data_IF_998200192109
#
_entry.id   IF_998200192109
#
_cell.length_a   1.000
_cell.length_b   1.000
_cell.length_c   1.000
_cell.angle_alpha   90.00
_cell.angle_beta   90.00
_cell.angle_gamma   90.00
#
_symmetry.space_group_name_H-M   'P 1'
#
loop_
_entity.id
_entity.type
_entity.pdbx_description
1 polymer ?
#
# COMPACT_ATOMS: atom_id res chain seq x y z
N UNK A 1 -23.55 -13.21 13.96
CA UNK A 1 -23.02 -12.51 13.03
C UNK A 1 -21.49 -13.36 13.23
N UNK A 2 -20.58 -14.00 12.16
CA UNK A 2 -19.24 -14.15 12.44
C UNK A 2 -18.18 -12.83 12.39
N UNK A 3 -17.01 -12.99 12.03
CA UNK A 3 -15.91 -11.75 11.73
C UNK A 3 -16.51 -12.26 9.90
N UNK A 4 -16.28 -11.18 9.25
CA UNK A 4 -16.15 -11.29 7.77
C UNK A 4 -14.41 -10.87 7.51
N UNK A 5 -13.77 -12.43 6.85
CA UNK A 5 -12.17 -11.77 6.12
C UNK A 5 -12.56 -11.80 4.58
N UNK A 6 -11.74 -10.77 4.07
CA UNK A 6 -11.28 -11.29 2.74
C UNK A 6 -9.88 -10.96 2.70
N UNK A 7 -9.67 -12.36 2.12
CA UNK A 7 -8.60 -12.85 1.32
C UNK A 7 -8.09 -12.69 0.47
N UNK A 8 -7.34 -11.73 -0.26
CA UNK A 8 -6.94 -11.78 -1.85
C UNK A 8 -5.17 -11.58 -1.98
N UNK A 9 -5.12 -13.18 -2.58
CA UNK A 9 -3.90 -13.54 -3.21
C UNK A 9 -3.50 -12.50 -4.65
N UNK A 10 -2.84 -11.39 -4.27
CA UNK A 10 -2.42 -10.42 -5.51
C UNK A 10 -2.65 -11.05 -7.06
N UNK A 11 -3.68 -11.13 -7.47
CA UNK A 11 -4.38 -11.41 -9.06
C UNK A 11 -5.78 -10.92 -8.71
N UNK A 12 -5.17 -9.26 -8.86
CA UNK A 12 -6.86 -8.46 -8.78
C UNK A 12 -8.34 -9.64 -9.40
N UNK A 13 -9.41 -9.67 -8.32
CA UNK A 13 -10.90 -9.55 -8.54
C UNK A 13 -11.08 -8.85 -7.18
N UNK A 14 -11.88 -7.83 -7.82
CA UNK A 14 -12.41 -6.82 -7.18
C UNK A 14 -14.19 -7.51 -6.58
N UNK A 15 -14.64 -7.54 -5.39
CA UNK A 15 -16.26 -6.96 -4.85
C UNK A 15 -16.29 -6.34 -3.56
N UNK A 16 -17.43 -5.53 -3.87
CA UNK A 16 -18.07 -5.19 -2.62
C UNK A 16 -17.35 -4.05 -1.49
N UNK A 17 -18.28 -3.12 -1.77
CA UNK A 17 -17.84 -1.56 -1.12
C UNK A 17 -18.72 -1.59 1.02
N UNK A 18 -18.07 -1.55 1.72
CA UNK A 18 -18.49 -0.63 2.53
C UNK A 18 -17.21 0.05 3.71
N UNK A 19 -17.49 1.20 4.78
CA UNK A 19 -16.62 1.98 5.41
C UNK A 19 -17.02 1.76 6.90
N UNK A 20 -15.58 1.05 7.67
CA UNK A 20 -15.80 1.72 8.93
C UNK A 20 -14.46 0.50 9.96
N UNK A 21 -13.24 1.69 10.16
CA UNK A 21 -11.73 1.24 11.06
C UNK A 21 -11.49 0.23 11.05
N UNK A 22 -10.47 0.33 9.82
CA UNK A 22 -9.98 -0.92 9.20
C UNK A 22 -8.51 -1.10 9.75
N UNK A 23 -8.45 -2.68 10.37
CA UNK A 23 -7.24 -3.44 10.56
C UNK A 23 -7.02 -3.86 9.34
N UNK A 24 -6.46 -3.44 8.50
CA UNK A 24 -5.92 -3.94 7.23
C UNK A 24 -4.20 -4.19 7.20
N UNK A 25 -3.78 -5.45 6.66
CA UNK A 25 -2.41 -5.91 6.65
C UNK A 25 -1.91 -6.50 5.59
N UNK A 26 -0.88 -5.87 4.64
CA UNK A 26 -0.43 -6.32 3.56
C UNK A 26 0.64 -7.37 3.91
N UNK A 27 0.69 -9.04 3.81
CA UNK A 27 1.80 -10.23 4.17
C UNK A 27 2.07 -10.03 2.82
N UNK A 28 3.07 -9.25 2.23
CA UNK A 28 4.30 -9.93 0.97
C UNK A 28 3.01 -9.57 -0.23
N UNK A 29 2.26 -10.75 -0.85
CA UNK A 29 1.57 -10.79 -1.97
C UNK A 29 0.20 -10.74 -1.65
N UNK A 30 -0.06 -10.86 -0.13
CA UNK A 30 -1.60 -11.10 0.69
C UNK A 30 -2.04 -10.24 1.28
N UNK A 31 -2.93 -9.80 0.91
CA UNK A 31 -3.71 -8.81 1.87
C UNK A 31 -5.11 -8.90 2.30
N UNK A 32 -5.05 -9.28 3.84
CA UNK A 32 -6.31 -9.47 4.58
C UNK A 32 -6.68 -7.88 4.96
N UNK A 33 -8.08 -8.38 5.05
CA UNK A 33 -8.95 -7.01 5.78
C UNK A 33 -9.96 -7.63 6.60
N UNK A 34 -10.44 -7.05 7.83
CA UNK A 34 -11.15 -7.54 8.32
C UNK A 34 -12.54 -6.54 8.45
N UNK A 35 -12.52 -5.39 7.22
CA UNK A 35 -13.37 -5.10 6.89
C UNK A 35 -13.25 -5.08 4.89
N UNK A 36 -14.59 -4.75 4.61
CA UNK A 36 -14.82 -4.80 2.80
C UNK A 36 -13.71 -3.64 2.22
N UNK A 37 -13.15 -4.24 1.12
CA UNK A 37 -12.34 -3.16 0.24
C UNK A 37 -12.97 -2.06 -0.34
N UNK A 38 -12.49 -0.90 -0.22
CA UNK A 38 -12.64 0.35 -0.76
C UNK A 38 -11.15 0.52 -1.81
N UNK A 39 -11.60 1.27 -2.93
CA UNK A 39 -11.06 1.07 -4.00
C UNK A 39 -9.32 2.07 -3.74
N UNK A 40 -9.73 3.06 -2.60
CA UNK A 40 -8.39 3.74 -2.12
C UNK A 40 -7.84 2.72 -1.27
N UNK A 41 -8.33 1.78 -0.42
CA UNK A 41 -7.66 1.00 0.72
C UNK A 41 -7.13 0.18 -0.30
N UNK A 42 -7.74 -0.71 -1.43
CA UNK A 42 -7.05 -1.71 -2.36
C UNK A 42 -5.85 -1.01 -3.52
N UNK A 43 -5.94 0.51 -3.63
CA UNK A 43 -4.44 1.05 -3.65
C UNK A 43 -3.41 0.92 -3.08
N UNK A 44 -3.57 1.46 -1.69
CA UNK A 44 -2.56 1.45 -0.36
C UNK A 44 -1.82 0.05 -0.31
N UNK A 45 -2.91 -0.99 -0.39
CA UNK A 45 -2.51 -2.34 -0.21
C UNK A 45 -1.29 -2.74 -1.61
N UNK A 46 -1.99 -2.46 -2.57
CA UNK A 46 -1.35 -2.68 -4.18
C UNK A 46 0.28 -2.12 -3.71
N UNK A 47 0.24 -0.90 -3.87
CA UNK A 47 2.00 0.09 -3.17
C UNK A 47 2.70 -1.13 -2.13
N UNK A 48 2.22 -1.21 -1.28
CA UNK A 48 2.63 -2.51 -0.20
C UNK A 48 2.95 -3.29 -1.04
N UNK A 49 2.25 -4.31 -1.95
CA UNK A 49 2.65 -5.49 -2.63
C UNK A 49 3.95 -4.89 -3.64
N UNK A 50 3.53 -4.30 -4.05
CA UNK A 50 4.80 -3.52 -5.40
C UNK A 50 6.10 -3.22 -4.43
N UNK A 51 6.17 -2.75 -3.59
CA UNK A 51 7.17 -2.06 -2.38
C UNK A 51 8.09 -3.54 -2.11
N UNK A 52 7.17 -4.53 -1.81
CA UNK A 52 7.87 -5.82 -1.34
C UNK A 52 8.39 -6.74 -2.09
N UNK A 53 7.52 -6.71 -3.58
CA UNK A 53 7.80 -7.16 -4.87
C UNK A 53 9.31 -6.63 -5.07
N UNK A 54 9.71 -4.73 -5.53
CA UNK A 54 10.53 -4.31 -6.14
C UNK A 54 11.67 -4.63 -4.80
N UNK A 55 11.95 -4.45 -3.50
CA UNK A 55 12.64 -4.34 -2.46
C UNK A 55 12.88 -5.56 -1.35
N UNK A 56 12.05 -6.90 -1.54
CA UNK A 56 12.26 -7.87 -0.91
C UNK A 56 11.34 -7.13 0.37
N UNK A 57 12.13 -8.46 0.92
CA UNK A 57 11.28 -8.33 2.64
C UNK A 57 12.16 -8.14 3.73
N UNK A 58 13.53 -8.15 3.18
CA UNK A 58 14.12 -7.80 4.37
C UNK A 58 14.73 -6.35 4.17
N UNK A 59 15.21 -5.87 2.93
CA UNK A 59 14.93 -4.14 2.71
C UNK A 59 14.13 -3.76 2.94
N UNK A 60 12.61 -3.82 2.84
CA UNK A 60 11.36 -3.20 2.86
C UNK A 60 11.30 -3.24 4.72
N UNK A 61 11.85 -4.05 5.50
CA UNK A 61 11.53 -3.79 6.59
C UNK A 61 12.55 -3.21 6.99
N UNK A 62 13.80 -3.07 6.67
CA UNK A 62 15.12 -2.32 7.01
C UNK A 62 14.51 -0.94 6.77
N UNK A 63 14.16 -0.45 5.32
CA UNK A 63 13.50 1.02 5.19
C UNK A 63 12.55 1.35 6.40
N UNK A 64 11.58 0.50 6.21
CA UNK A 64 10.44 0.86 7.15
C UNK A 64 10.93 1.32 8.57
N UNK A 65 11.70 0.23 9.38
CA UNK A 65 12.26 0.81 10.87
C UNK A 65 12.58 2.10 10.76
N UNK A 66 14.02 1.97 9.48
CA UNK A 66 14.46 3.40 9.72
C UNK A 66 13.78 4.68 9.33
N UNK A 67 12.77 4.72 8.41
CA UNK A 67 12.17 5.64 8.22
C UNK A 67 11.16 5.79 9.54
N UNK A 68 10.40 4.78 10.64
CA UNK A 68 9.85 5.31 11.32
C UNK A 68 10.72 5.96 12.20
N UNK A 69 11.83 5.66 12.84
CA UNK A 69 13.01 6.23 13.71
C UNK A 69 13.43 7.24 13.22
N UNK A 70 13.69 7.72 11.80
CA UNK A 70 13.93 9.08 11.33
C UNK A 70 12.81 10.11 11.59
N UNK A 71 11.66 9.89 11.22
CA UNK A 71 10.62 10.61 10.95
C UNK A 71 9.66 10.88 11.87
N UNK A 72 9.80 10.02 13.05
CA UNK A 72 9.14 10.08 14.49
C UNK A 72 7.97 10.10 14.44
N UNK A 73 6.99 9.09 13.35
CA UNK A 73 5.92 9.39 13.27
C UNK A 73 5.23 7.76 12.19
N UNK A 74 4.21 7.29 12.08
CA UNK A 74 3.83 6.46 10.93
C UNK A 74 3.92 6.64 9.62
N UNK A 75 3.35 8.04 9.63
CA UNK A 75 2.86 8.72 8.69
C UNK A 75 4.24 9.17 7.80
N UNK A 76 4.91 9.93 8.58
CA UNK A 76 6.17 10.14 8.26
C UNK A 76 7.25 8.90 7.50
N UNK A 77 6.91 7.66 7.99
CA UNK A 77 7.77 6.28 7.30
C UNK A 77 7.78 7.03 5.50
N UNK A 78 8.89 6.97 4.72
CA UNK A 78 8.89 6.74 3.61
C UNK A 78 7.93 6.06 2.66
N UNK A 79 7.42 5.02 3.14
CA UNK A 79 7.08 4.06 2.28
C UNK A 79 5.67 4.21 2.34
N UNK A 80 5.41 4.87 3.45
CA UNK A 80 3.79 4.89 3.97
C UNK A 80 3.33 6.47 3.26
N UNK A 81 4.50 7.36 3.10
CA UNK A 81 4.46 8.63 2.22
C UNK A 81 4.36 8.37 0.53
N UNK A 82 4.69 7.63 0.27
CA UNK A 82 4.68 7.19 -1.26
C UNK A 82 3.08 6.57 -1.85
N UNK A 83 2.89 5.24 -0.67
CA UNK A 83 1.23 4.75 -0.66
C UNK A 83 -0.01 6.35 -0.56
N UNK A 84 0.82 7.06 0.07
CA UNK A 84 -0.10 8.75 0.15
C UNK A 84 0.06 9.08 -0.76
N UNK A 85 0.44 9.35 -1.13
CA UNK A 85 1.03 10.64 -2.54
C UNK A 85 0.72 9.87 -3.73
N UNK A 86 0.60 8.48 -4.01
CA UNK A 86 -0.47 7.84 -5.23
C UNK A 86 -1.83 7.45 -4.67
N UNK A 87 -2.32 7.82 -3.25
CA UNK A 87 -4.02 7.69 -3.04
C UNK A 87 -4.46 8.89 -3.72
N UNK A 88 -3.57 9.91 -3.14
CA UNK A 88 -4.05 11.14 -3.10
C UNK A 88 -3.78 12.07 -4.92
N UNK A 89 -2.90 11.43 -5.75
CA UNK A 89 -2.99 11.67 -6.90
C UNK A 89 -3.74 10.71 -8.26
N UNK A 90 -4.39 9.46 -7.64
CA UNK A 90 -5.57 8.86 -7.87
C UNK A 90 -7.04 9.55 -7.63
N UNK A 91 -6.96 10.08 -6.33
CA UNK A 91 -8.22 10.81 -6.13
C UNK A 91 -8.54 11.86 -7.12
N UNK A 92 -7.02 13.08 -7.29
CA UNK A 92 -7.51 13.96 -7.59
C UNK A 92 -8.07 13.55 -9.21
N UNK A 93 -8.50 12.86 -9.72
CA UNK A 93 -9.32 12.49 -11.28
C UNK A 93 -8.81 12.91 -12.15
N UNK A 94 -7.17 12.96 -12.15
CA UNK A 94 -6.44 12.79 -13.11
C UNK A 94 -6.34 12.11 -14.20
N UNK A 95 -6.35 12.68 -15.51
CA UNK A 95 -6.95 11.55 -16.70
C UNK A 95 -5.77 11.10 -17.01
N UNK A 96 -4.38 11.11 -16.39
CA UNK A 96 -3.29 10.53 -16.98
C UNK A 96 -2.85 9.37 -15.71
N UNK A 97 -3.78 7.92 -16.78
CA UNK A 97 -2.91 6.68 -16.28
C UNK A 97 -1.64 6.59 -15.61
N UNK A 98 -1.43 5.82 -14.27
CA UNK A 98 0.03 5.88 -14.07
C UNK A 98 -0.10 4.15 -13.56
N UNK A 99 1.71 4.08 -13.47
CA UNK A 99 1.40 2.66 -13.22
C UNK A 99 2.61 2.66 -11.56
N UNK A 100 1.64 1.59 -10.81
CA UNK A 100 2.24 1.75 -9.42
C UNK A 100 3.72 0.92 -9.12
N UNK A 101 4.05 0.20 -10.28
CA UNK A 101 5.58 -0.44 -10.27
C UNK A 101 6.41 0.80 -10.67
N UNK A 102 6.01 1.60 -11.77
CA UNK A 102 7.15 2.60 -12.15
C UNK A 102 7.13 3.80 -10.83
N UNK A 103 6.35 3.83 -10.22
CA UNK A 103 6.35 4.97 -9.50
C UNK A 103 7.06 4.59 -8.51
N UNK A 104 6.65 3.54 -7.76
CA UNK A 104 7.96 2.97 -6.49
C UNK A 104 8.94 2.58 -7.03
N UNK A 105 9.81 2.06 -8.35
CA UNK A 105 10.87 1.95 -8.90
C UNK A 105 11.54 3.06 -9.29
N UNK A 106 10.72 4.23 -9.46
CA UNK A 106 11.42 5.68 -9.33
C UNK A 106 11.69 5.90 -7.90
N UNK A 107 10.82 6.19 -6.98
CA UNK A 107 11.59 6.50 -5.37
C UNK A 107 12.34 5.57 -5.40
N UNK A 108 12.80 4.31 -5.88
CA UNK A 108 14.09 3.33 -5.85
C UNK A 108 15.23 3.73 -6.26
N UNK A 109 14.92 4.25 -7.42
CA UNK A 109 16.38 4.70 -8.15
C UNK A 109 16.81 6.22 -7.99
N UNK A 110 15.56 7.10 -7.26
CA UNK A 110 15.74 8.24 -6.53
C UNK A 110 16.01 8.57 -5.25
N UNK A 111 16.04 7.18 -4.64
CA UNK A 111 16.62 7.32 -3.25
C UNK A 111 15.76 7.84 -2.03
N UNK A 112 14.58 7.86 -2.20
CA UNK A 112 13.10 8.27 -1.50
C UNK A 112 12.91 7.44 -0.39
N UNK A 113 13.43 6.35 -0.45
CA UNK A 113 12.96 5.40 0.41
C UNK A 113 13.99 4.65 1.66
#
# INVERSE_FOLDING_TARGET
MGPFFSIINAKVRGEGFRRGNSTILTFVDTVVSHEAFTDRLLLRELVRVVQYEKLGLKEFAAKYVTGFLSGGSYEAIPLEMNAHELDDRCAAATTKAFSVADEVQRWIDTRRF
#
